data_IF_826492068801
#
_entry.id   IF_826492068801
#
_cell.length_a   1.000
_cell.length_b   1.000
_cell.length_c   1.000
_cell.angle_alpha   90.00
_cell.angle_beta   90.00
_cell.angle_gamma   90.00
#
_symmetry.space_group_name_H-M   'P 1'
#
loop_
_entity.id
_entity.type
_entity.pdbx_description
1 polymer ?
#
# COMPACT_ATOMS: atom_id res chain seq x y z
N UNK A 1 -9.48 4.54 6.11
CA UNK A 1 -8.29 3.78 7.10
C UNK A 1 -7.90 4.95 8.11
N UNK A 2 -7.36 6.21 8.10
CA UNK A 2 -6.72 6.86 8.70
C UNK A 2 -8.59 7.51 10.24
N UNK A 3 -9.06 6.91 10.24
CA UNK A 3 -10.32 6.40 11.43
C UNK A 3 -10.51 5.15 11.85
N UNK A 4 -9.77 4.13 11.66
CA UNK A 4 -9.49 2.70 12.60
C UNK A 4 -8.13 2.35 12.89
N UNK A 5 -8.35 2.56 14.13
CA UNK A 5 -6.66 2.77 15.03
C UNK A 5 -6.06 1.85 14.70
N UNK A 6 -6.61 0.69 14.91
CA UNK A 6 -5.78 -1.25 14.80
C UNK A 6 -5.38 -1.18 13.36
N UNK A 7 -5.55 -0.19 12.29
CA UNK A 7 -5.30 -0.59 11.30
C UNK A 7 -3.89 0.61 10.82
N UNK A 8 -4.11 1.98 11.94
CA UNK A 8 -3.09 2.61 11.76
C UNK A 8 -1.93 2.39 12.25
N UNK A 9 -2.13 1.91 13.18
CA UNK A 9 -0.89 1.10 14.27
C UNK A 9 0.14 0.54 14.06
N UNK A 10 -0.20 -0.36 12.08
CA UNK A 10 0.59 -0.97 11.92
C UNK A 10 1.54 -0.12 10.83
N UNK A 11 1.79 1.24 10.76
CA UNK A 11 2.12 1.74 10.29
C UNK A 11 2.96 2.87 10.88
N UNK A 12 4.40 2.97 10.63
CA UNK A 12 5.72 4.02 11.28
C UNK A 12 4.65 5.55 11.74
N UNK A 13 5.53 6.12 12.52
CA UNK A 13 4.72 7.36 13.18
C UNK A 13 4.56 8.71 12.09
N UNK A 14 5.91 8.61 11.18
CA UNK A 14 5.86 9.29 10.07
C UNK A 14 4.48 9.06 8.96
N UNK A 15 4.33 7.67 8.86
CA UNK A 15 3.07 6.98 7.69
C UNK A 15 2.28 7.89 8.92
N UNK A 16 1.74 7.50 9.75
CA UNK A 16 0.88 7.08 10.43
C UNK A 16 0.11 9.32 10.29
N UNK A 17 1.02 9.85 10.28
CA UNK A 17 0.53 11.70 10.14
C UNK A 17 -0.07 11.45 8.49
N UNK A 18 1.01 11.33 7.32
CA UNK A 18 0.76 11.16 6.37
C UNK A 18 -0.40 10.62 5.94
N UNK A 19 -1.06 9.55 6.46
CA UNK A 19 -2.24 8.84 6.22
C UNK A 19 -3.75 9.55 6.71
N UNK A 20 -3.12 10.45 8.01
CA UNK A 20 -4.34 10.99 8.91
C UNK A 20 -4.45 12.48 8.03
N UNK A 21 -3.81 12.95 6.85
CA UNK A 21 -3.30 14.11 5.89
C UNK A 21 -4.31 13.58 4.56
N UNK A 22 -4.43 12.61 4.45
CA UNK A 22 -5.07 11.98 3.23
C UNK A 22 -3.95 11.59 2.48
N UNK A 23 -2.63 11.46 2.38
CA UNK A 23 -1.74 11.28 1.66
C UNK A 23 -0.77 9.73 1.94
N UNK A 24 -0.69 9.24 0.67
CA UNK A 24 -0.46 7.68 0.89
C UNK A 24 1.00 7.78 1.38
N UNK A 25 0.97 6.38 2.49
CA UNK A 25 2.39 5.93 2.99
C UNK A 25 3.15 5.94 1.84
N UNK A 26 4.70 6.06 2.42
CA UNK A 26 5.80 5.56 2.02
C UNK A 26 6.02 4.19 2.42
N UNK A 27 6.55 3.21 1.33
CA UNK A 27 6.92 2.02 1.43
C UNK A 27 8.44 1.40 2.11
N UNK A 28 8.91 0.66 2.07
CA UNK A 28 9.85 0.61 3.33
C UNK A 28 10.70 0.69 2.07
N UNK A 29 12.10 0.69 1.77
CA UNK A 29 13.12 0.33 0.73
C UNK A 29 13.07 -0.62 0.20
N UNK A 30 12.68 -1.73 0.66
CA UNK A 30 12.72 -3.08 0.78
C UNK A 30 11.80 -3.03 -0.86
N UNK A 31 10.34 -2.93 -0.37
CA UNK A 31 9.10 -2.62 -1.21
C UNK A 31 9.18 -1.33 -2.27
N UNK A 32 10.55 -1.22 -2.61
CA UNK A 32 10.49 0.27 -3.66
C UNK A 32 10.76 -0.63 -5.08
N UNK A 33 9.61 -0.38 -5.84
CA UNK A 33 9.63 -1.42 -7.50
C UNK A 33 10.79 -0.10 -8.32
N UNK A 34 11.74 -1.16 -8.18
CA UNK A 34 12.59 -0.34 -9.46
C UNK A 34 12.60 -0.52 -10.47
N UNK A 35 11.63 -0.02 -11.37
CA UNK A 35 11.49 0.30 -12.83
C UNK A 35 12.68 0.37 -13.48
N UNK A 36 12.38 0.34 -15.02
CA UNK A 36 13.46 0.69 -16.20
C UNK A 36 13.48 2.62 -16.01
N UNK A 37 12.16 2.95 -16.03
CA UNK A 37 11.53 4.62 -16.18
C UNK A 37 11.22 5.09 -14.95
N UNK A 38 10.88 4.59 -13.56
CA UNK A 38 10.66 5.05 -12.33
C UNK A 38 11.57 3.82 -11.13
N UNK A 39 10.98 4.91 -10.17
CA UNK A 39 11.48 4.10 -8.83
C UNK A 39 10.09 4.71 -7.96
N UNK A 40 9.38 3.69 -8.03
CA UNK A 40 8.18 3.85 -6.81
C UNK A 40 8.44 3.21 -5.56
N UNK A 41 7.81 4.48 -4.96
CA UNK A 41 8.52 4.36 -3.44
C UNK A 41 6.96 4.30 -2.57
N UNK A 42 5.68 4.30 -3.51
CA UNK A 42 4.42 4.04 -2.49
C UNK A 42 3.98 3.20 -2.79
N UNK A 43 2.66 2.77 -2.03
CA UNK A 43 1.86 2.10 -2.02
C UNK A 43 0.72 2.03 -3.25
N UNK A 44 0.70 0.73 -4.31
CA UNK A 44 -0.04 1.57 -5.24
C UNK A 44 -1.33 0.18 -4.81
N UNK A 45 -2.51 0.24 -5.11
CA UNK A 45 -3.95 -0.24 -5.32
C UNK A 45 -3.95 -0.74 -7.15
N UNK A 46 -4.28 -2.08 -7.46
CA UNK A 46 -4.35 -2.25 -8.27
C UNK A 46 -5.32 -3.59 -8.41
N UNK A 47 -6.08 -3.67 -9.64
CA UNK A 47 -7.43 -4.38 -9.98
C UNK A 47 -6.62 -5.82 -10.35
N UNK A 48 -7.70 -6.71 -9.46
CA UNK A 48 -7.33 -8.43 -9.84
C UNK A 48 -7.18 -8.92 -10.94
N UNK A 49 -8.60 -8.38 -12.11
CA UNK A 49 -8.66 -8.54 -13.09
C UNK A 49 -8.91 -7.30 -13.62
N UNK A 50 -8.05 -7.15 -14.72
CA UNK A 50 -7.69 -5.88 -15.45
C UNK A 50 -9.25 -5.28 -16.00
N UNK A 51 -9.33 -3.82 -15.33
CA UNK A 51 -10.66 -2.95 -15.87
C UNK A 51 -11.26 -3.35 -17.81
N UNK A 52 -9.95 -3.20 -18.33
CA UNK A 52 -9.93 -3.66 -19.81
C UNK A 52 -10.50 -5.09 -20.22
N UNK A 53 -10.69 -6.19 -18.99
CA UNK A 53 -11.63 -7.66 -18.99
C UNK A 53 -12.89 -6.96 -17.89
N UNK A 54 -13.56 -6.32 -18.22
CA UNK A 54 -14.81 -6.23 -17.34
C UNK A 54 -14.39 -6.26 -15.54
N UNK A 55 -13.20 -6.08 -15.08
CA UNK A 55 -12.74 -5.93 -14.06
C UNK A 55 -13.60 -4.82 -13.24
N UNK A 56 -14.49 -5.08 -12.53
CA UNK A 56 -15.45 -4.34 -11.53
C UNK A 56 -14.17 -3.04 -10.48
N UNK A 57 -14.48 -1.70 -11.33
CA UNK A 57 -13.12 -0.47 -10.76
C UNK A 57 -13.09 -0.34 -9.49
N UNK A 58 -14.46 -0.58 -8.58
CA UNK A 58 -15.03 -0.20 -7.09
C UNK A 58 -15.23 -1.50 -6.34
N UNK A 59 -15.08 -2.80 -6.66
CA UNK A 59 -14.99 -3.76 -5.92
C UNK A 59 -13.44 -4.47 -5.29
N UNK A 60 -14.27 -4.31 -3.93
CA UNK A 60 -13.16 -4.20 -3.17
C UNK A 60 -12.34 -5.90 -2.85
N UNK A 61 -12.98 -6.21 -3.59
CA UNK A 61 -12.65 -8.12 -3.37
C UNK A 61 -11.75 -7.69 -4.87
N UNK A 62 -11.89 -7.37 -5.89
CA UNK A 62 -11.29 -6.79 -7.26
C UNK A 62 -9.61 -6.17 -7.01
N UNK A 63 -9.60 -5.16 -5.54
CA UNK A 63 -8.61 -4.66 -5.55
C UNK A 63 -7.68 -4.97 -4.75
N UNK A 64 -6.32 -5.14 -4.87
CA UNK A 64 -5.33 -5.69 -4.07
C UNK A 64 -3.99 -4.35 -4.06
N UNK A 65 -3.76 -4.61 -2.73
CA UNK A 65 -2.48 -4.21 -2.80
C UNK A 65 -1.33 -4.92 -2.86
N UNK A 66 -0.67 -4.54 -4.33
CA UNK A 66 0.43 -5.03 -4.24
C UNK A 66 1.27 -5.05 -3.28
N UNK A 67 2.24 -5.77 -2.55
CA UNK A 67 3.22 -6.34 -2.35
C UNK A 67 3.34 -7.32 -0.82
N UNK A 68 3.10 -8.57 -1.69
CA UNK A 68 2.84 -9.63 -0.25
C UNK A 68 4.07 -9.81 0.69
N UNK A 69 5.17 -9.23 -0.12
CA UNK A 69 6.96 -9.34 0.40
C UNK A 69 6.58 -8.37 1.32
N UNK A 70 6.14 -7.48 1.58
CA UNK A 70 6.45 -6.10 2.84
C UNK A 70 5.44 -6.04 3.55
N UNK A 71 4.23 -6.75 3.02
CA UNK A 71 3.61 -6.97 4.07
C UNK A 71 3.27 -7.78 5.23
N UNK A 72 4.45 -8.82 4.71
CA UNK A 72 5.14 -9.72 6.01
C UNK A 72 5.41 -8.96 7.61
N UNK A 73 6.56 -7.84 6.62
CA UNK A 73 7.47 -7.13 7.52
C UNK A 73 6.83 -5.84 8.32
N UNK A 74 5.62 -5.55 7.50
CA UNK A 74 4.83 -4.29 8.02
C UNK A 74 4.18 -5.19 9.70
N UNK A 75 3.97 -6.36 10.00
CA UNK A 75 3.40 -7.46 11.24
C UNK A 75 4.52 -7.40 11.73
N UNK A 76 5.67 -7.55 11.66
CA UNK A 76 6.97 -8.24 12.64
C UNK A 76 7.78 -6.50 11.99
N UNK A 77 7.55 -5.20 12.79
CA UNK A 77 8.44 -4.39 12.66
C UNK A 77 9.86 -4.85 13.11
N UNK A 78 10.46 -4.02 11.87
CA UNK A 78 12.10 -4.28 11.78
C UNK A 78 12.30 -2.87 11.01
N UNK A 79 13.12 -1.92 12.54
CA UNK A 79 14.41 -2.30 12.88
C UNK A 79 15.58 -1.27 12.06
#
# INVERSE_FOLDING_TARGET
MSQYPELIAQFSSGNQTRIKQGLIAKAPLEGWHYGPKEIVKKFHMYHCVAIEYSGEIYDIDNLRRAHLICMMKFITGDS
#
